data_IF_967284504052
#
_entry.id   IF_967284504052
#
_cell.length_a   1.000
_cell.length_b   1.000
_cell.length_c   1.000
_cell.angle_alpha   90.00
_cell.angle_beta   90.00
_cell.angle_gamma   90.00
#
_symmetry.space_group_name_H-M   'P 1'
#
loop_
_entity.id
_entity.type
_entity.pdbx_description
1 polymer ?
#
# COMPACT_ATOMS: atom_id res chain seq x y z
N UNK A 1 -4.97 -4.35 -9.41
CA UNK A 1 -4.66 -3.50 -8.52
C UNK A 1 -3.59 -2.66 -7.99
N UNK A 2 -3.64 -1.70 -7.76
CA UNK A 2 -2.65 -0.24 -7.29
C UNK A 2 -2.90 0.45 -6.47
N UNK A 3 -1.85 1.57 -5.71
CA UNK A 3 -2.14 2.37 -4.72
C UNK A 3 -0.78 2.72 -4.31
N UNK A 4 -0.88 3.99 -4.01
CA UNK A 4 -0.16 5.07 -3.43
C UNK A 4 -0.57 5.15 -1.87
N UNK A 5 0.90 5.14 -1.04
CA UNK A 5 0.88 5.50 0.40
C UNK A 5 -0.51 4.93 1.08
N UNK A 6 -1.27 5.14 2.07
CA UNK A 6 -2.32 4.57 2.51
C UNK A 6 -3.46 3.55 1.77
N UNK A 7 -3.68 4.19 -0.06
CA UNK A 7 -4.46 3.65 -0.83
C UNK A 7 -3.77 2.39 -1.22
N UNK A 8 -1.94 2.29 -1.28
CA UNK A 8 -0.76 0.86 -1.21
C UNK A 8 -1.59 0.18 -0.16
N UNK A 9 -1.77 0.42 1.14
CA UNK A 9 -2.13 -0.76 2.06
C UNK A 9 -3.19 -1.08 1.89
N UNK A 10 -4.55 -0.12 1.43
CA UNK A 10 -5.68 -0.66 1.25
C UNK A 10 -5.54 -1.45 0.08
N UNK A 11 -5.00 -1.44 -1.14
CA UNK A 11 -4.74 -2.46 -1.94
C UNK A 11 -4.33 -3.94 -2.07
N UNK A 12 -3.23 -3.55 -0.98
CA UNK A 12 -2.69 -4.66 -0.33
C UNK A 12 -3.82 -5.73 0.92
N UNK A 13 -4.52 -4.79 1.43
CA UNK A 13 -5.66 -5.44 2.10
C UNK A 13 -6.57 -6.24 1.06
N UNK A 14 -7.04 -5.57 -0.03
CA UNK A 14 -7.86 -6.17 -1.10
C UNK A 14 -7.67 -7.54 -1.63
N UNK A 15 -6.18 -7.26 -2.12
CA UNK A 15 -5.80 -8.25 -2.76
C UNK A 15 -5.74 -9.88 -2.18
N UNK A 16 -4.79 -9.19 -0.92
CA UNK A 16 -4.69 -10.71 0.30
C UNK A 16 -6.40 -10.87 0.71
N UNK A 17 -7.61 -10.70 0.50
CA UNK A 17 -8.83 -10.67 0.60
C UNK A 17 -9.61 -11.43 -0.26
N UNK A 18 -9.15 -10.59 -1.53
CA UNK A 18 -10.26 -12.00 -2.86
C UNK A 18 -8.94 -12.48 -3.46
N UNK A 19 -7.67 -12.72 -2.86
CA UNK A 19 -6.49 -13.86 -3.60
C UNK A 19 -6.60 -13.14 -4.98
N UNK A 20 -5.51 -14.55 -5.41
CA UNK A 20 -4.33 -14.61 -6.66
C UNK A 20 -4.73 -14.50 -8.03
N UNK A 21 -6.17 -15.40 -8.16
CA UNK A 21 -7.13 -15.99 -8.90
C UNK A 21 -8.22 -14.86 -9.45
N UNK A 22 -8.16 -13.60 -8.34
CA UNK A 22 -8.87 -12.37 -8.55
C UNK A 22 -8.65 -11.14 -9.02
N UNK A 23 -7.41 -11.35 -8.39
CA UNK A 23 -5.94 -10.45 -8.69
C UNK A 23 -4.62 -10.79 -9.05
N UNK A 24 -4.56 -10.75 -10.54
CA UNK A 24 -3.20 -11.08 -10.95
C UNK A 24 -2.02 -10.44 -10.50
N UNK A 25 -1.96 -9.27 -10.35
CA UNK A 25 -1.00 -8.32 -9.44
C UNK A 25 -1.69 -7.01 -9.13
N UNK A 26 -0.36 -6.98 -8.04
CA UNK A 26 -0.38 -6.13 -6.93
C UNK A 26 0.49 -4.88 -7.18
N UNK A 27 0.07 -3.57 -7.85
CA UNK A 27 1.38 -2.69 -7.29
C UNK A 27 0.97 -1.81 -6.47
N UNK A 28 2.51 -1.71 -5.49
CA UNK A 28 2.73 -1.18 -4.52
C UNK A 28 3.47 0.65 -4.96
N UNK A 29 3.24 1.60 -4.89
CA UNK A 29 3.54 2.89 -4.82
C UNK A 29 4.05 3.64 -3.65
N UNK A 30 4.94 3.67 -2.88
CA UNK A 30 5.46 4.20 -1.93
C UNK A 30 4.33 3.65 -0.70
N UNK A 31 4.03 2.09 -1.30
CA UNK A 31 2.86 2.14 0.10
C UNK A 31 3.20 2.48 1.42
N UNK A 32 2.50 2.16 2.30
CA UNK A 32 1.62 2.81 3.63
C UNK A 32 1.80 1.36 4.52
N UNK A 33 1.60 0.77 5.50
CA UNK A 33 1.69 -0.04 6.26
C UNK A 33 3.03 -0.54 7.12
N UNK A 34 2.90 -1.49 8.13
CA UNK A 34 4.30 -2.04 8.90
C UNK A 34 4.69 -3.10 8.00
N UNK A 35 6.07 -2.74 7.64
CA UNK A 35 6.84 -3.92 6.89
C UNK A 35 8.10 -4.71 8.53
N UNK A 36 7.83 -5.87 8.17
CA UNK A 36 8.66 -6.00 9.74
C UNK A 36 9.79 -7.15 8.93
N UNK A 37 11.14 -6.98 9.64
CA UNK A 37 12.42 -7.53 9.31
C UNK A 37 11.32 -9.21 9.81
N UNK A 38 12.30 -10.55 8.88
CA UNK A 38 12.06 -11.53 9.42
C UNK A 38 11.90 -12.02 10.65
N UNK A 39 13.49 -11.19 11.19
CA UNK A 39 13.32 -11.66 13.22
C UNK A 39 12.05 -10.80 14.05
N UNK A 40 11.55 -9.51 13.49
CA UNK A 40 11.14 -9.07 14.19
C UNK A 40 9.49 -9.58 13.77
N UNK A 41 9.01 -10.12 12.78
CA UNK A 41 8.00 -10.92 12.29
C UNK A 41 7.70 -12.26 12.72
N UNK A 42 8.98 -12.94 13.12
CA UNK A 42 9.22 -14.24 13.92
C UNK A 42 8.92 -13.65 15.93
N UNK A 43 9.37 -12.73 16.31
CA UNK A 43 9.45 -12.46 17.50
C UNK A 43 7.90 -12.17 17.63
N UNK A 44 7.15 -11.05 16.56
CA UNK A 44 5.80 -10.54 17.23
C UNK A 44 4.85 -11.79 16.82
N UNK A 45 4.90 -13.27 15.90
CA UNK A 45 4.50 -14.39 15.75
C UNK A 45 4.46 -15.24 16.90
N UNK A 46 5.34 -15.34 17.77
CA UNK A 46 6.25 -15.87 18.92
C UNK A 46 5.44 -15.62 19.91
N UNK A 47 5.32 -13.93 19.85
CA UNK A 47 4.27 -13.16 20.95
C UNK A 47 2.66 -13.50 21.36
N UNK A 48 2.37 -13.81 20.08
CA UNK A 48 0.92 -14.65 19.90
C UNK A 48 1.10 -15.93 19.69
N UNK A 49 1.81 -16.91 20.39
CA UNK A 49 1.52 -18.16 20.42
C UNK A 49 1.79 -18.51 18.71
N UNK A 50 2.30 -18.02 17.42
CA UNK A 50 2.74 -18.48 16.31
C UNK A 50 1.66 -18.21 15.61
N UNK A 51 0.90 -17.81 15.98
CA UNK A 51 -0.75 -17.01 15.27
C UNK A 51 -0.27 -15.75 14.61
N UNK A 52 -0.80 -15.30 13.39
CA UNK A 52 -1.06 -14.48 12.82
C UNK A 52 -1.95 -13.40 13.43
N UNK A 53 -1.96 -12.16 13.28
CA UNK A 53 -2.67 -11.01 14.22
C UNK A 53 -4.05 -11.72 13.88
N UNK A 54 -4.62 -12.01 12.44
CA UNK A 54 -5.78 -11.96 12.16
C UNK A 54 -6.30 -13.70 12.32
N UNK A 55 -5.40 -14.76 12.97
CA UNK A 55 -5.43 -16.22 13.48
C UNK A 55 -6.03 -16.24 14.60
N UNK A 56 -5.17 -14.90 14.79
CA UNK A 56 -5.06 -14.18 16.89
C UNK A 56 -7.24 -13.84 16.93
N UNK A 57 -7.22 -12.98 16.00
CA UNK A 57 -8.38 -12.32 15.87
C UNK A 57 -9.88 -13.36 16.11
N UNK A 58 -9.87 -14.25 14.53
CA UNK A 58 -10.83 -14.80 14.18
C UNK A 58 -10.91 -16.06 15.59
N UNK A 59 -9.82 -16.18 15.98
CA UNK A 59 -9.98 -17.72 17.18
C UNK A 59 -10.66 -16.84 18.38
N UNK A 60 -10.77 -15.55 18.64
CA UNK A 60 -11.93 -14.45 19.58
C UNK A 60 -12.74 -14.07 19.28
N UNK A 61 -13.73 -14.81 17.63
CA UNK A 61 -14.70 -14.26 17.15
C UNK A 61 -14.73 -12.49 16.84
N UNK A 62 -14.23 -12.26 16.31
CA UNK A 62 -13.65 -11.27 15.93
C UNK A 62 -13.36 -11.05 14.52
N UNK A 63 -14.86 -11.19 13.36
CA UNK A 63 -14.20 -10.97 12.27
C UNK A 63 -13.74 -9.72 11.57
N UNK A 64 -14.03 -8.89 12.62
CA UNK A 64 -13.07 -7.32 12.18
C UNK A 64 -12.53 -6.45 13.25
N UNK A 65 -11.17 -6.33 13.02
CA UNK A 65 -10.40 -5.57 14.14
C UNK A 65 -11.56 -4.69 14.90
N UNK A 66 -11.54 -4.51 16.34
CA UNK A 66 -12.85 -3.57 16.98
C UNK A 66 -11.91 -2.42 16.66
N UNK A 67 -12.73 -0.93 16.22
CA UNK A 67 -12.09 -0.15 16.14
C UNK A 67 -11.30 0.76 17.33
N UNK A 68 -10.72 1.34 17.49
CA UNK A 68 -9.74 2.17 18.60
C UNK A 68 -10.94 3.08 18.84
N UNK A 69 -11.28 3.21 20.08
CA UNK A 69 -11.87 4.11 20.96
C UNK A 69 -11.98 5.39 20.53
N UNK A 70 -12.52 6.25 19.49
CA UNK A 70 -12.11 7.56 19.11
C UNK A 70 -12.21 8.38 20.15
N UNK A 71 -11.61 10.11 20.32
CA UNK A 71 -11.95 11.21 20.53
C UNK A 71 -13.82 11.17 20.70
N UNK A 72 -14.16 11.88 21.53
CA UNK A 72 -15.23 12.46 21.49
C UNK A 72 -15.71 13.30 19.62
N UNK A 73 -16.87 12.87 19.01
CA UNK A 73 -17.00 13.20 17.77
C UNK A 73 -16.64 14.72 17.51
N UNK A 74 -17.45 15.39 18.35
CA UNK A 74 -16.95 17.22 18.21
C UNK A 74 -15.62 17.46 18.43
N UNK A 75 -14.42 17.08 18.86
CA UNK A 75 -13.17 17.14 19.57
C UNK A 75 -12.49 16.73 17.89
N UNK A 76 -12.99 15.27 17.36
CA UNK A 76 -12.32 15.17 15.77
C UNK A 76 -12.51 16.26 14.88
N UNK A 77 -14.06 16.30 14.83
CA UNK A 77 -14.53 17.40 13.91
C UNK A 77 -13.70 19.15 13.95
N UNK A 78 -13.62 19.27 14.93
CA UNK A 78 -12.88 20.10 15.59
C UNK A 78 -11.29 20.73 15.44
N UNK A 79 -10.50 19.42 15.62
CA UNK A 79 -9.62 18.89 15.37
C UNK A 79 -8.99 19.05 13.23
N UNK A 80 -10.14 18.05 13.50
CA UNK A 80 -10.00 17.90 11.46
C UNK A 80 -10.16 19.63 11.20
N UNK A 81 -11.35 19.96 11.17
CA UNK A 81 -11.52 21.69 10.38
C UNK A 81 -10.32 22.83 10.75
N UNK A 82 -9.39 22.56 12.14
CA UNK A 82 -8.23 22.94 12.34
C UNK A 82 -7.03 22.71 11.45
N UNK A 83 -6.90 21.48 11.16
CA UNK A 83 -5.94 20.94 10.28
C UNK A 83 -6.26 21.34 8.92
N UNK A 84 -7.89 21.03 8.18
CA UNK A 84 -8.01 21.74 7.10
C UNK A 84 -7.62 23.63 6.80
N UNK A 85 -7.50 24.25 7.94
CA UNK A 85 -7.44 25.82 7.83
C UNK A 85 -5.88 25.63 7.81
N UNK A 86 -5.44 24.85 8.13
CA UNK A 86 -3.70 24.62 8.16
C UNK A 86 -3.44 23.77 6.58
N UNK A 87 -3.90 22.99 6.36
CA UNK A 87 -3.30 22.83 4.98
C UNK A 87 -3.99 23.10 3.22
N UNK A 88 -5.13 23.30 3.39
CA UNK A 88 -5.25 24.13 2.78
C UNK A 88 -4.51 25.41 1.86
N UNK A 89 -4.01 26.55 2.64
CA UNK A 89 -3.44 27.34 2.03
C UNK A 89 -2.06 26.86 1.81
N UNK A 90 -1.46 26.08 2.34
CA UNK A 90 -0.06 25.40 2.34
C UNK A 90 -0.08 24.31 1.22
N UNK A 91 -1.20 23.70 0.48
CA UNK A 91 -1.16 22.50 -0.20
C UNK A 91 0.42 22.68 -1.37
N UNK A 92 0.85 23.42 -1.87
CA UNK A 92 1.09 23.23 -3.02
C UNK A 92 2.72 23.29 -2.40
N UNK A 93 3.15 24.00 -0.78
CA UNK A 93 4.10 24.30 0.12
C UNK A 93 4.42 22.62 0.53
N UNK A 94 3.26 21.82 1.15
CA UNK A 94 3.64 20.93 1.47
C UNK A 94 3.96 19.59 0.75
N UNK A 95 3.14 19.80 -0.59
CA UNK A 95 3.18 18.89 -1.77
C UNK A 95 4.92 18.84 -2.00
N UNK A 96 5.07 20.39 -2.33
CA UNK A 96 6.90 20.40 -2.93
C UNK A 96 7.73 19.83 -1.24
N UNK A 97 7.64 19.36 -0.27
CA UNK A 97 8.09 18.81 0.54
C UNK A 97 8.27 17.48 0.37
N UNK A 98 7.40 16.72 -0.10
CA UNK A 98 7.60 15.60 -0.20
C UNK A 98 7.58 15.09 -2.06
N UNK A 99 7.99 16.21 -2.61
CA UNK A 99 8.39 15.80 -4.14
C UNK A 99 10.29 16.59 -4.14
N UNK A 100 10.83 15.80 -3.33
CA UNK A 100 12.32 16.76 -3.52
C UNK A 100 13.29 16.58 -4.58
N UNK A 101 13.10 15.41 -5.68
CA UNK A 101 13.17 15.52 -6.96
C UNK A 101 12.96 15.93 -8.12
N UNK A 102 11.48 16.22 -8.29
CA UNK A 102 10.48 17.24 -9.19
C UNK A 102 9.87 17.81 -8.60
N UNK A 103 10.13 19.20 -7.91
CA UNK A 103 9.19 20.07 -7.29
C UNK A 103 7.95 20.77 -8.33
N UNK A 104 8.65 20.84 -9.67
CA UNK A 104 8.24 20.91 -10.65
C UNK A 104 6.83 20.35 -11.00
N UNK A 105 6.81 19.31 -10.20
CA UNK A 105 5.37 18.91 -10.99
C UNK A 105 4.31 18.61 -10.08
N UNK A 106 4.52 19.55 -8.98
CA UNK A 106 3.85 20.01 -8.21
C UNK A 106 3.27 21.92 -8.76
N UNK A 107 2.35 21.13 -9.52
CA UNK A 107 1.62 22.43 -10.41
C UNK A 107 0.62 23.02 -9.80
N UNK A 108 0.03 24.00 -10.25
CA UNK A 108 -1.27 24.69 -10.09
C UNK A 108 -2.77 23.76 -10.31
N UNK A 109 -2.26 22.88 -11.28
CA UNK A 109 -3.20 22.12 -11.46
C UNK A 109 -3.58 20.87 -10.38
N UNK A 110 -2.45 20.36 -9.74
CA UNK A 110 -2.60 19.62 -9.09
C UNK A 110 -3.08 20.03 -7.61
N UNK A 111 -2.25 21.44 -7.39
CA UNK A 111 -2.75 22.11 -5.86
C UNK A 111 -4.36 22.59 -5.91
N UNK A 112 -4.56 23.12 -7.35
CA UNK A 112 -5.95 23.38 -7.23
C UNK A 112 -7.27 22.10 -7.44
N UNK A 113 -6.88 20.88 -8.04
CA UNK A 113 -7.55 19.33 -7.30
C UNK A 113 -7.72 18.97 -5.90
N UNK A 114 -6.54 19.32 -5.03
CA UNK A 114 -6.52 18.92 -4.02
C UNK A 114 -6.96 19.65 -3.40
N UNK A 115 -7.56 21.44 -3.29
CA UNK A 115 -8.31 22.06 -2.76
C UNK A 115 -9.53 21.59 -2.60
N UNK A 116 -10.23 21.46 -3.94
CA UNK A 116 -11.35 21.21 -4.72
C UNK A 116 -11.36 19.92 -3.93
N UNK A 117 -10.78 19.03 -4.19
CA UNK A 117 -11.11 17.57 -3.48
C UNK A 117 -11.59 17.59 -1.82
N UNK A 118 -10.85 18.55 -1.08
CA UNK A 118 -10.37 19.28 0.50
C UNK A 118 -11.84 19.63 0.62
N UNK A 119 -12.45 20.76 -0.13
CA UNK A 119 -13.56 21.35 0.25
C UNK A 119 -14.69 19.91 0.05
N UNK A 120 -14.88 19.16 -0.24
CA UNK A 120 -15.87 18.03 -0.55
C UNK A 120 -16.57 17.19 0.45
N UNK A 121 -17.66 17.69 0.69
CA UNK A 121 -18.64 17.17 2.06
C UNK A 121 -18.23 15.97 2.64
N UNK A 122 -18.19 15.58 4.02
CA UNK A 122 -17.54 14.69 4.29
C UNK A 122 -15.85 14.60 4.30
N UNK A 123 -14.83 14.90 3.83
CA UNK A 123 -13.77 15.42 3.32
C UNK A 123 -12.66 15.40 5.10
N UNK A 124 -13.43 15.76 5.88
CA UNK A 124 -12.94 16.28 6.93
C UNK A 124 -13.10 14.87 7.93
N UNK A 125 -14.42 13.96 7.93
CA UNK A 125 -14.21 12.64 7.94
C UNK A 125 -13.83 11.78 7.42
N UNK A 126 -13.43 11.74 6.35
CA UNK A 126 -12.42 10.86 5.86
C UNK A 126 -11.30 11.25 6.17
N UNK A 127 -10.68 12.73 6.17
CA UNK A 127 -9.27 12.63 7.04
C UNK A 127 -8.82 12.12 8.46
N UNK A 128 -10.49 12.75 9.36
CA UNK A 128 -10.22 12.13 10.82
C UNK A 128 -10.75 10.60 10.88
N UNK A 129 -10.96 9.57 9.80
CA UNK A 129 -10.94 8.23 10.00
C UNK A 129 -9.81 7.60 10.40
N UNK A 130 -8.99 7.66 10.10
CA UNK A 130 -7.31 7.45 10.46
C UNK A 130 -7.24 7.15 12.02
N UNK A 131 -7.95 8.22 12.87
CA UNK A 131 -7.96 7.75 14.63
C UNK A 131 -8.95 7.09 14.92
N UNK A 132 -10.22 6.18 14.17
CA UNK A 132 -10.90 5.25 13.87
C UNK A 132 -10.44 3.78 13.52
N UNK A 133 -9.47 3.72 12.76
CA UNK A 133 -9.06 2.68 12.16
C UNK A 133 -8.78 1.55 13.16
N UNK A 134 -8.53 0.22 13.18
CA UNK A 134 -7.77 -0.36 13.85
C UNK A 134 -6.55 -0.81 13.64
N UNK A 135 -5.98 -1.44 14.78
CA UNK A 135 -4.56 -1.83 14.79
C UNK A 135 -4.45 -2.13 13.45
N UNK A 136 -3.56 -1.94 12.51
CA UNK A 136 -2.98 -1.97 11.24
C UNK A 136 -2.63 -3.45 11.39
N UNK A 137 -3.10 -4.46 9.88
CA UNK A 137 -2.12 -6.01 10.06
C UNK A 137 -0.86 -5.71 9.10
N UNK A 138 -0.02 -6.11 9.49
CA UNK A 138 1.31 -5.62 8.86
C UNK A 138 1.25 -5.96 7.71
N UNK A 139 2.16 -5.38 6.87
CA UNK A 139 2.35 -6.07 5.23
C UNK A 139 2.91 -7.47 4.48
N UNK A 140 3.65 -8.34 5.66
CA UNK A 140 4.21 -8.99 5.73
C UNK A 140 2.81 -10.32 5.86
N UNK A 141 2.13 -10.50 6.93
CA UNK A 141 0.65 -10.76 6.73
C UNK A 141 -0.33 -10.55 5.58
N UNK A 142 -0.24 -9.49 5.19
CA UNK A 142 -0.75 -9.55 3.80
C UNK A 142 -0.53 -9.57 2.89
N UNK A 143 0.78 -9.90 2.20
CA UNK A 143 1.43 -10.06 1.21
C UNK A 143 1.74 -11.53 1.12
N UNK A 144 1.53 -12.35 2.09
CA UNK A 144 2.12 -14.07 2.42
C UNK A 144 0.40 -14.60 2.14
N UNK A 145 -0.86 -13.80 2.35
CA UNK A 145 -2.20 -14.11 2.16
C UNK A 145 -2.24 -13.82 0.75
N UNK A 146 -1.79 -12.96 -0.07
CA UNK A 146 -2.04 -12.78 -1.23
C UNK A 146 -1.31 -13.60 -2.11
N UNK A 147 0.17 -13.73 -1.87
CA UNK A 147 0.94 -14.67 -2.50
C UNK A 147 1.21 -14.69 -4.21
N UNK A 148 0.82 -13.54 -4.67
CA UNK A 148 0.48 -13.23 -6.25
C UNK A 148 1.71 -12.64 -6.27
N UNK A 149 1.79 -11.72 -7.70
CA UNK A 149 2.44 -10.69 -8.25
C UNK A 149 2.55 -9.44 -7.94
N UNK A 150 3.56 -9.18 -7.45
CA UNK A 150 3.96 -7.86 -6.81
C UNK A 150 4.93 -6.76 -7.19
N UNK A 151 5.09 -5.78 -7.34
CA UNK A 151 5.28 -4.26 -7.85
C UNK A 151 5.77 -3.50 -6.68
N UNK A 152 6.85 -3.58 -6.49
CA UNK A 152 6.97 -2.23 -5.13
C UNK A 152 7.89 -1.26 -6.32
N UNK A 153 7.13 0.03 -6.21
CA UNK A 153 7.92 1.27 -6.92
C UNK A 153 7.65 2.21 -5.75
N UNK A 154 8.87 2.11 -5.42
CA UNK A 154 9.47 3.27 -3.99
C UNK A 154 10.50 4.65 -4.56
N UNK A 155 10.04 5.79 -4.42
CA UNK A 155 10.19 7.00 -4.26
C UNK A 155 11.75 6.71 -3.02
N UNK A 156 13.19 6.71 -3.09
CA UNK A 156 14.19 6.37 -2.41
C UNK A 156 14.90 7.77 -1.42
N UNK A 157 13.92 8.67 -2.11
CA UNK A 157 14.13 9.99 -1.47
C UNK A 157 12.88 10.92 -0.72
N UNK A 158 11.97 9.52 -0.50
CA UNK A 158 10.55 10.23 0.63
C UNK A 158 11.04 10.44 1.57
N UNK A 159 10.72 11.52 2.12
CA UNK A 159 10.75 12.50 3.25
C UNK A 159 9.97 11.79 4.32
N UNK A 160 8.81 11.64 3.68
CA UNK A 160 7.88 10.71 5.01
C UNK A 160 8.63 9.51 5.31
N UNK A 161 8.35 9.94 6.83
CA UNK A 161 8.99 8.51 8.05
C UNK A 161 10.55 8.84 7.96
N UNK A 162 11.22 9.40 8.15
CA UNK A 162 12.24 9.92 8.47
C UNK A 162 13.59 9.05 7.86
N UNK A 163 13.98 9.24 6.53
CA UNK A 163 14.92 8.73 5.57
C UNK A 163 14.63 7.07 5.70
N UNK A 164 13.53 6.90 5.96
CA UNK A 164 13.59 5.22 6.27
C UNK A 164 12.67 4.25 4.88
N UNK A 165 12.81 5.33 3.73
CA UNK A 165 12.09 4.82 2.27
C UNK A 165 13.19 3.80 1.57
N UNK A 166 15.25 4.08 1.91
CA UNK A 166 15.67 3.23 1.30
C UNK A 166 15.72 1.87 2.16
N UNK A 167 16.11 1.96 3.28
CA UNK A 167 16.00 0.82 4.15
C UNK A 167 14.99 0.07 4.06
N UNK A 168 13.58 0.82 3.70
CA UNK A 168 12.31 -0.19 3.61
C UNK A 168 12.02 -0.73 2.50
N UNK A 169 12.72 -0.49 1.37
CA UNK A 169 12.78 -0.79 0.30
C UNK A 169 14.02 -2.23 0.14
N UNK A 170 14.69 -2.16 0.77
CA UNK A 170 15.73 -3.52 0.84
C UNK A 170 15.20 -4.27 1.62
N UNK A 171 13.82 -3.79 2.74
CA UNK A 171 13.18 -4.93 3.63
C UNK A 171 12.11 -5.57 2.83
N UNK A 172 11.77 -5.05 1.74
CA UNK A 172 11.10 -5.84 0.52
C UNK A 172 11.75 -7.59 0.25
N UNK A 173 12.86 -7.03 -0.24
CA UNK A 173 13.62 -8.12 -0.85
C UNK A 173 13.71 -9.30 0.18
N UNK A 174 13.53 -9.35 1.78
CA UNK A 174 13.98 -9.95 3.15
C UNK A 174 12.46 -10.19 3.50
N UNK A 175 11.42 -9.31 3.61
CA UNK A 175 10.17 -9.69 4.14
C UNK A 175 9.32 -10.61 3.27
N UNK A 176 9.29 -10.76 1.80
CA UNK A 176 8.25 -11.43 1.19
C UNK A 176 9.57 -12.47 -0.04
N UNK A 177 8.42 -13.37 0.37
CA UNK A 177 9.53 -14.66 -0.48
C UNK A 177 8.71 -14.93 -2.07
N UNK A 178 7.87 -14.62 -2.04
CA UNK A 178 7.38 -14.49 -3.77
C UNK A 178 7.36 -13.73 -4.81
N UNK A 179 6.65 -13.97 -5.86
CA UNK A 179 6.79 -12.99 -7.36
C UNK A 179 6.97 -11.12 -6.93
N UNK A 180 7.80 -10.97 -6.65
CA UNK A 180 8.32 -9.73 -6.38
C UNK A 180 9.64 -9.18 -7.25
N UNK A 181 8.80 -7.84 -8.14
CA UNK A 181 9.85 -7.18 -8.95
C UNK A 181 9.88 -5.74 -7.92
N UNK A 182 10.77 -5.15 -7.75
CA UNK A 182 11.19 -4.30 -7.25
C UNK A 182 12.38 -2.68 -7.94
N UNK A 183 11.09 -2.07 -8.22
CA UNK A 183 11.89 -0.37 -8.54
C UNK A 183 12.29 0.49 -8.02
N UNK A 184 13.52 0.96 -7.80
CA UNK A 184 13.63 2.40 -6.72
C UNK A 184 14.15 3.09 -7.64
N UNK A 185 13.06 4.54 -7.53
CA UNK A 185 13.31 5.64 -8.14
C UNK A 185 13.97 6.76 -7.28
N UNK A 186 14.77 7.62 -7.80
CA UNK A 186 15.21 9.06 -7.41
C UNK A 186 14.03 10.14 -7.56
N UNK A 187 12.90 9.57 -6.02
CA UNK A 187 11.81 10.39 -5.88
C UNK A 187 11.19 10.41 -4.68
N UNK A 188 10.25 11.31 -4.84
CA UNK A 188 9.68 11.47 -2.96
C UNK A 188 8.35 10.62 -2.82
N UNK A 189 7.72 11.19 -2.32
CA UNK A 189 6.36 10.04 -2.00
C UNK A 189 5.31 9.95 -2.79
N UNK A 190 4.83 10.56 -3.97
CA UNK A 190 4.20 10.05 -5.37
C UNK A 190 5.38 9.91 -6.42
N UNK A 191 6.00 8.85 -6.33
CA UNK A 191 6.74 8.41 -7.84
C UNK A 191 6.31 8.22 -9.08
N UNK A 192 4.80 8.52 -9.11
CA UNK A 192 4.06 8.22 -10.02
C UNK A 192 3.41 9.45 -10.26
N UNK A 193 3.23 10.91 -10.04
CA UNK A 193 3.22 11.74 -10.26
C UNK A 193 4.77 12.78 -10.59
N UNK A 194 5.39 12.53 -9.57
CA UNK A 194 6.90 13.31 -9.52
C UNK A 194 7.85 12.58 -10.87
N UNK A 195 7.70 11.43 -10.98
CA UNK A 195 8.51 10.94 -12.14
C UNK A 195 7.37 9.52 -12.96
N UNK A 196 6.63 9.97 -14.08
CA UNK A 196 5.30 9.62 -14.19
C UNK A 196 5.83 8.30 -15.17
N UNK A 197 6.92 8.87 -16.17
CA UNK A 197 7.49 7.97 -17.38
C UNK A 197 7.95 6.56 -16.92
N UNK A 198 9.22 6.92 -15.58
CA UNK A 198 9.48 5.66 -15.10
C UNK A 198 8.71 4.57 -14.49
N UNK A 199 7.35 5.05 -13.74
CA UNK A 199 6.54 4.55 -13.14
C UNK A 199 5.68 3.51 -14.70
N UNK A 200 5.28 4.40 -15.15
CA UNK A 200 4.18 4.18 -16.14
C UNK A 200 5.20 2.70 -17.08
N UNK A 201 6.50 2.88 -17.14
CA UNK A 201 7.18 1.96 -17.90
C UNK A 201 7.31 0.32 -16.95
N UNK A 202 7.09 0.99 -15.48
CA UNK A 202 7.27 -0.04 -14.34
C UNK A 202 6.61 -1.10 -14.44
N UNK A 203 5.33 -0.61 -14.72
CA UNK A 203 3.76 -1.19 -14.69
C UNK A 203 3.41 -1.88 -15.74
N UNK A 204 3.75 -1.21 -16.84
CA UNK A 204 3.86 -1.83 -18.27
C UNK A 204 4.46 -3.25 -17.99
N UNK A 205 5.76 -3.26 -18.07
CA UNK A 205 6.48 -4.44 -17.91
C UNK A 205 6.67 -5.52 -16.92
N UNK A 206 5.74 -4.56 -15.39
CA UNK A 206 5.34 -5.85 -14.91
C UNK A 206 3.97 -6.75 -15.53
N UNK A 207 3.23 -5.47 -15.84
CA UNK A 207 1.57 -6.53 -16.62
C UNK A 207 1.70 -7.39 -17.61
N UNK A 208 2.91 -6.98 -18.21
CA UNK A 208 3.25 -7.99 -19.50
C UNK A 208 3.89 -9.21 -18.80
N UNK A 209 4.76 -9.43 -17.98
CA UNK A 209 5.46 -10.35 -17.17
C UNK A 209 4.05 -11.02 -16.75
N UNK A 210 3.35 -10.70 -15.38
CA UNK A 210 2.12 -11.16 -14.80
C UNK A 210 1.69 -12.45 -15.95
N UNK A 211 1.25 -11.11 -17.15
CA UNK A 211 0.29 -12.13 -18.19
C UNK A 211 0.68 -13.09 -18.32
N UNK A 212 2.32 -13.00 -19.15
CA UNK A 212 2.75 -14.12 -19.83
C UNK A 212 2.67 -15.57 -18.50
N UNK A 213 3.34 -15.24 -16.99
CA UNK A 213 3.01 -16.48 -16.56
C UNK A 213 1.95 -17.09 -16.33
N UNK A 214 0.33 -16.23 -16.26
CA UNK A 214 -1.27 -16.86 -16.16
C UNK A 214 -1.06 -17.68 -17.93
N UNK A 215 -1.02 -17.27 -19.05
CA UNK A 215 -0.88 -17.70 -19.70
C UNK A 215 0.18 -19.09 -19.92
N UNK A 216 1.19 -19.17 -19.35
CA UNK A 216 1.89 -20.59 -18.94
C UNK A 216 1.14 -21.49 -17.87
N UNK A 217 0.40 -20.94 -17.12
CA UNK A 217 0.13 -21.79 -15.96
C UNK A 217 -1.73 -22.42 -16.43
N UNK A 218 -1.90 -21.63 -17.70
CA UNK A 218 -3.25 -22.35 -17.95
C UNK A 218 -2.76 -23.73 -19.08
N UNK A 219 -1.72 -23.37 -19.67
CA UNK A 219 -1.07 -24.36 -20.76
C UNK A 219 -0.45 -25.56 -20.03
N UNK A 220 -0.32 -25.55 -19.22
CA UNK A 220 0.10 -26.87 -17.92
C UNK A 220 -0.51 -27.36 -17.12
N UNK A 221 -1.61 -26.85 -16.86
CA UNK A 221 -2.88 -27.39 -16.53
C UNK A 221 -3.84 -28.00 -17.68
N UNK A 222 -3.89 -27.62 -18.84
CA UNK A 222 -4.67 -28.15 -19.79
C UNK A 222 -4.24 -29.42 -20.73
N UNK A 223 -2.99 -29.52 -20.21
CA UNK A 223 -1.66 -30.64 -21.00
C UNK A 223 -1.78 -31.84 -20.09
N UNK A 224 -2.58 -31.82 -18.67
CA UNK A 224 -2.98 -32.92 -17.85
C UNK A 224 -3.62 -33.62 -17.53
N UNK A 225 -4.50 -33.21 -18.85
CA UNK A 225 -5.93 -34.14 -18.56
C UNK A 225 -6.11 -35.14 -20.11
N UNK A 226 -5.06 -35.36 -20.80
CA UNK A 226 -4.85 -36.01 -21.59
C UNK A 226 -4.12 -37.10 -22.01
N UNK A 227 -4.21 -38.27 -20.70
CA UNK A 227 -3.34 -39.27 -20.55
C UNK A 227 -4.27 -40.50 -19.67
N UNK A 228 -5.44 -40.72 -19.62
CA UNK A 228 -6.36 -42.25 -19.68
C UNK A 228 -6.90 -42.68 -19.96
N UNK A 229 -7.24 -43.31 -21.16
CA UNK A 229 -8.13 -43.94 -21.63
C UNK A 229 -8.00 -45.09 -22.76
N UNK A 230 -7.15 -46.00 -23.02
CA UNK A 230 -7.59 -47.64 -23.88
C UNK A 230 -6.12 -48.17 -23.31
#
# INVERSE_FOLDING_TARGET
VAGNSIGGYTATSAAASAGRDEVLGLVLLNSAGRLLSPEDEAAERERRGGFTLRDSMAAKGADVLPPLKPPPSWLLELGGRMLFLYLQPNIGRICKQVYPNNPAAVDDALCAGILRDSNDPGAVNVLTSGAKLPMPISKNELLERYSGHVLVCQGLNDPLGGNQARPRFDLYARAYTGSLTRVGLEAGHCPHDEEPALVADAIDRFMVSVVGDCSSDSSVSSSVTEETTA
#
